data_IF_884131968026
#
_entry.id   IF_884131968026
#
_cell.length_a   1.000
_cell.length_b   1.000
_cell.length_c   1.000
_cell.angle_alpha   90.00
_cell.angle_beta   90.00
_cell.angle_gamma   90.00
#
_symmetry.space_group_name_H-M   'P 1'
#
loop_
_entity.id
_entity.type
_entity.pdbx_description
1 polymer ?
#
# COMPACT_ATOMS: atom_id res chain seq x y z
N UNK A 1 7.36 7.03 -11.56
CA UNK A 1 7.56 7.30 -10.07
C UNK A 1 6.27 7.11 -9.69
N UNK A 2 5.67 6.38 -9.15
CA UNK A 2 4.42 6.23 -8.39
C UNK A 2 4.35 7.61 -7.69
N UNK A 3 3.00 8.39 -7.71
CA UNK A 3 2.38 9.36 -7.28
C UNK A 3 1.57 9.61 -6.28
N UNK A 4 0.48 8.92 -6.21
CA UNK A 4 -0.17 8.02 -5.56
C UNK A 4 -1.15 6.74 -5.84
N UNK A 5 -1.08 6.12 -4.55
CA UNK A 5 -1.83 4.81 -4.69
C UNK A 5 -3.53 4.93 -4.14
N UNK A 6 -4.54 4.38 -4.62
CA UNK A 6 -5.96 4.00 -3.52
C UNK A 6 -5.84 2.99 -4.06
N UNK A 7 -6.31 1.99 -2.76
CA UNK A 7 -6.53 0.91 -2.80
C UNK A 7 -7.90 0.51 -1.94
N UNK A 8 -8.85 -0.33 -2.38
CA UNK A 8 -10.31 -0.34 -2.06
C UNK A 8 -10.29 -2.14 -1.93
N UNK A 9 -11.61 -2.18 -0.82
CA UNK A 9 -11.28 -3.69 -1.00
C UNK A 9 -10.78 -4.81 -0.51
N UNK A 10 -9.41 -4.55 -0.99
CA UNK A 10 -8.29 -5.79 -0.79
C UNK A 10 -7.58 -6.20 0.46
N UNK A 11 -8.02 -7.56 0.46
CA UNK A 11 -7.53 -8.46 1.81
C UNK A 11 -7.98 -7.58 3.42
N UNK A 12 -6.98 -7.12 4.44
CA UNK A 12 -7.01 -6.26 4.82
C UNK A 12 -7.51 -4.86 4.91
N UNK A 13 -7.58 -4.51 3.63
CA UNK A 13 -7.43 -2.95 3.34
C UNK A 13 -8.68 -2.87 2.78
N UNK A 14 -9.73 -2.20 3.86
CA UNK A 14 -11.20 -1.43 3.16
C UNK A 14 -10.90 -0.22 2.26
N UNK A 15 -10.03 0.44 2.79
CA UNK A 15 -10.03 2.02 2.19
C UNK A 15 -8.63 2.40 2.75
N UNK A 16 -7.55 2.60 1.69
CA UNK A 16 -6.17 3.23 1.92
C UNK A 16 -5.84 3.92 1.20
N UNK A 17 -5.61 5.51 1.16
CA UNK A 17 -4.93 6.18 -0.14
C UNK A 17 -3.44 6.73 0.38
N UNK A 18 -2.61 6.65 -0.51
CA UNK A 18 -1.17 7.15 0.28
C UNK A 18 -1.09 7.74 -1.06
N UNK A 19 -0.65 9.27 -0.61
CA UNK A 19 -0.23 10.37 -1.70
C UNK A 19 1.23 10.60 -1.66
N UNK A 20 2.06 11.24 -2.22
CA UNK A 20 3.19 11.54 -2.15
C UNK A 20 4.48 10.63 -1.72
N UNK A 21 4.15 9.70 -2.56
CA UNK A 21 5.82 8.97 -2.40
C UNK A 21 6.83 9.23 -2.60
N UNK A 22 7.67 9.30 -1.44
CA UNK A 22 9.20 9.51 -1.86
C UNK A 22 9.97 8.42 -2.68
N UNK A 23 11.21 8.70 -2.55
CA UNK A 23 12.18 7.56 -3.20
C UNK A 23 12.46 7.02 -2.04
N UNK A 24 12.18 6.96 -0.75
CA UNK A 24 12.04 5.89 0.15
C UNK A 24 10.73 5.73 0.87
N UNK A 25 10.00 4.97 0.93
CA UNK A 25 8.69 4.80 2.18
C UNK A 25 8.69 3.80 2.74
N UNK A 26 8.06 3.76 4.29
CA UNK A 26 8.66 3.25 5.34
C UNK A 26 7.01 2.90 5.80
N UNK A 27 6.89 1.54 5.80
CA UNK A 27 5.60 1.00 6.37
C UNK A 27 5.83 -0.09 7.53
N UNK A 28 5.48 0.63 8.73
CA UNK A 28 5.34 0.07 10.17
C UNK A 28 4.14 -0.49 11.18
N UNK A 29 4.06 -1.01 11.81
CA UNK A 29 2.94 -1.38 12.47
C UNK A 29 2.64 -3.04 13.38
N UNK A 30 2.21 -3.25 13.76
CA UNK A 30 1.73 -4.84 14.54
C UNK A 30 1.88 -5.32 13.55
N UNK A 31 2.38 -7.05 13.69
CA UNK A 31 2.28 -8.15 12.75
C UNK A 31 0.82 -7.98 12.34
N UNK A 32 0.36 -8.93 10.90
CA UNK A 32 -1.24 -8.96 10.25
C UNK A 32 -1.76 -7.39 10.44
N UNK A 33 -1.39 -6.58 10.38
CA UNK A 33 -1.79 -5.02 10.39
C UNK A 33 -2.55 -4.58 9.24
N UNK A 34 -1.98 -5.59 7.96
CA UNK A 34 -2.46 -5.35 6.69
C UNK A 34 -0.62 -4.74 5.76
N UNK A 35 0.49 -4.64 6.27
CA UNK A 35 1.55 -4.12 5.83
C UNK A 35 1.70 -4.73 4.14
N UNK A 36 2.02 -6.30 4.27
CA UNK A 36 2.27 -6.60 3.55
C UNK A 36 1.00 -6.60 1.93
N UNK A 37 -0.41 -6.85 2.64
CA UNK A 37 -1.43 -6.19 1.54
C UNK A 37 -0.96 -5.12 1.14
N UNK A 38 -0.59 -3.95 1.88
CA UNK A 38 -0.22 -2.68 0.95
C UNK A 38 0.75 -2.93 -0.48
N UNK A 39 1.86 -3.76 0.51
CA UNK A 39 2.82 -4.09 -0.92
C UNK A 39 2.47 -5.14 -2.00
N UNK A 40 1.76 -5.61 -1.74
CA UNK A 40 1.23 -6.05 -2.30
C UNK A 40 0.18 -6.02 -3.98
N UNK A 41 -0.76 -5.01 -3.05
CA UNK A 41 -1.43 -3.99 -4.33
C UNK A 41 -0.29 -3.19 -4.85
N UNK A 42 0.66 -2.98 -4.68
CA UNK A 42 1.52 -1.83 -5.17
C UNK A 42 2.19 -2.91 -6.25
N UNK A 43 2.67 -3.81 -5.84
CA UNK A 43 3.18 -5.22 -6.64
C UNK A 43 2.29 -5.46 -8.17
N UNK A 44 0.95 -5.49 -7.48
CA UNK A 44 -0.34 -6.21 -8.70
C UNK A 44 -0.31 -4.82 -9.44
N UNK A 45 -0.31 -3.50 -9.29
CA UNK A 45 -0.47 -2.51 -9.90
C UNK A 45 0.19 -2.13 -10.74
N UNK A 46 2.04 -3.14 -10.13
CA UNK A 46 3.19 -2.61 -11.25
C UNK A 46 2.94 -3.94 -11.95
N UNK A 47 2.96 -4.98 -12.34
CA UNK A 47 2.91 -6.06 -12.61
C UNK A 47 1.76 -5.96 -14.10
#
# INVERSE_FOLDING_TARGET
>A
MIDNIKIQNYKLIKELEIDKFKNINIFTGENNCGKSSILEAIYLLLS
#
